data_IF_184277218934
#
_entry.id   IF_184277218934
#
_cell.length_a   1.000
_cell.length_b   1.000
_cell.length_c   1.000
_cell.angle_alpha   90.00
_cell.angle_beta   90.00
_cell.angle_gamma   90.00
#
_symmetry.space_group_name_H-M   'P 1'
#
loop_
_entity.id
_entity.type
_entity.pdbx_description
1 polymer ?
#
# COMPACT_ATOMS: atom_id res chain seq x y z
N UNK A 1 7.22 27.24 -34.06
CA UNK A 1 7.88 26.88 -35.24
C UNK A 1 9.21 27.94 -35.94
N UNK A 2 8.88 29.17 -35.88
CA UNK A 2 9.95 29.85 -36.18
C UNK A 2 11.12 30.20 -35.40
N UNK A 3 10.70 29.91 -33.64
CA UNK A 3 11.81 29.55 -33.18
C UNK A 3 12.82 28.74 -33.32
N UNK A 4 12.26 27.60 -33.91
CA UNK A 4 12.76 26.45 -33.66
C UNK A 4 13.57 26.47 -35.13
N UNK A 5 12.91 27.22 -36.18
CA UNK A 5 13.86 27.34 -37.64
C UNK A 5 15.02 28.07 -37.67
N UNK A 6 15.02 29.18 -36.62
CA UNK A 6 16.63 30.30 -35.98
C UNK A 6 17.00 29.48 -35.24
N UNK A 7 16.16 28.14 -35.10
CA UNK A 7 17.39 27.17 -33.77
C UNK A 7 18.70 26.66 -34.63
N UNK A 8 17.88 25.90 -35.63
CA UNK A 8 18.17 24.88 -36.12
C UNK A 8 19.53 25.60 -37.74
N UNK A 9 19.01 26.53 -37.26
CA UNK A 9 20.19 27.44 -38.85
C UNK A 9 21.00 27.79 -37.95
N UNK A 10 20.82 28.32 -36.65
CA UNK A 10 22.09 28.63 -35.31
C UNK A 10 23.14 27.23 -35.23
N UNK A 11 22.16 26.01 -35.61
CA UNK A 11 23.06 24.47 -35.41
C UNK A 11 23.59 23.93 -36.59
N UNK A 12 23.19 24.62 -37.79
CA UNK A 12 24.03 24.76 -39.19
C UNK A 12 23.05 22.94 -39.51
N UNK A 13 21.65 22.92 -39.22
CA UNK A 13 20.44 21.61 -39.04
C UNK A 13 20.00 22.29 -40.20
N UNK A 14 19.86 21.21 -41.08
CA UNK A 14 18.72 21.20 -42.08
C UNK A 14 17.95 20.42 -42.06
N UNK A 15 16.74 21.56 -41.41
CA UNK A 15 15.31 20.77 -41.12
C UNK A 15 14.16 21.40 -41.90
N UNK A 16 13.27 20.52 -42.24
CA UNK A 16 12.63 20.57 -43.80
C UNK A 16 10.94 20.48 -42.37
N UNK A 17 10.01 21.64 -43.22
CA UNK A 17 8.65 21.55 -42.36
C UNK A 17 8.11 20.58 -41.60
N UNK A 18 8.04 20.01 -42.54
CA UNK A 18 7.60 18.06 -42.18
C UNK A 18 8.56 17.43 -40.64
N UNK A 19 9.90 18.16 -40.52
CA UNK A 19 10.37 17.41 -39.17
C UNK A 19 10.25 18.30 -38.05
N UNK A 20 9.85 19.65 -38.17
CA UNK A 20 9.44 20.35 -37.17
C UNK A 20 8.08 19.56 -36.88
N UNK A 21 6.95 19.47 -37.68
CA UNK A 21 5.35 19.37 -37.39
C UNK A 21 5.49 17.76 -37.05
N UNK A 22 6.63 16.82 -36.80
CA UNK A 22 6.71 15.82 -36.18
C UNK A 22 6.94 15.87 -34.94
N UNK A 23 8.40 17.08 -34.83
CA UNK A 23 8.45 17.03 -33.27
C UNK A 23 7.66 18.33 -32.92
N UNK A 24 6.69 19.11 -32.95
CA UNK A 24 5.62 19.39 -32.68
C UNK A 24 4.38 18.59 -32.14
N UNK A 25 4.10 17.70 -32.58
CA UNK A 25 3.20 16.44 -32.26
C UNK A 25 3.53 16.19 -31.57
N UNK A 26 5.11 15.58 -31.44
CA UNK A 26 5.20 14.22 -30.52
C UNK A 26 5.45 14.43 -29.46
N UNK A 27 5.58 15.91 -29.04
CA UNK A 27 5.93 17.20 -27.84
C UNK A 27 3.96 17.38 -27.30
N UNK A 28 3.33 17.39 -27.97
CA UNK A 28 1.62 17.47 -28.09
C UNK A 28 1.25 16.93 -26.50
N UNK A 29 1.44 15.54 -26.72
CA UNK A 29 0.74 14.19 -25.89
C UNK A 29 1.69 14.15 -24.73
N UNK A 30 2.73 15.27 -24.45
CA UNK A 30 3.51 15.18 -23.52
C UNK A 30 3.19 15.67 -22.20
N UNK A 31 3.00 14.89 -21.08
CA UNK A 31 2.67 16.15 -19.49
C UNK A 31 3.61 16.58 -19.27
N UNK A 32 3.12 18.29 -19.54
CA UNK A 32 4.24 19.24 -19.02
C UNK A 32 4.15 19.21 -17.21
N UNK A 33 5.34 19.54 -16.69
CA UNK A 33 6.12 19.34 -15.39
C UNK A 33 4.80 19.80 -14.32
N UNK A 34 4.14 20.93 -14.81
CA UNK A 34 3.17 21.61 -14.06
C UNK A 34 1.80 20.52 -14.39
N UNK A 35 1.51 19.77 -15.45
CA UNK A 35 0.58 19.25 -15.50
C UNK A 35 0.72 17.34 -14.56
N UNK A 36 1.92 17.27 -14.36
CA UNK A 36 2.67 16.16 -13.63
C UNK A 36 2.56 16.58 -11.98
N UNK A 37 3.08 17.85 -11.52
CA UNK A 37 2.77 18.63 -10.68
C UNK A 37 0.93 18.51 -9.97
N UNK A 38 -0.19 18.82 -10.40
CA UNK A 38 -1.20 18.36 -10.76
C UNK A 38 -1.88 17.28 -10.36
N UNK A 39 -1.74 16.09 -11.37
CA UNK A 39 -1.89 14.78 -10.75
C UNK A 39 -1.39 14.33 -9.61
N UNK A 40 0.02 14.70 -9.36
CA UNK A 40 0.50 13.80 -8.22
C UNK A 40 -0.04 14.78 -6.82
N UNK A 41 -0.20 15.79 -7.17
CA UNK A 41 -1.32 16.69 -5.86
C UNK A 41 -2.47 16.34 -5.65
N UNK A 42 -3.22 16.07 -7.13
CA UNK A 42 -4.83 15.39 -7.05
C UNK A 42 -4.23 13.31 -6.32
N UNK A 43 -3.77 13.04 -6.98
CA UNK A 43 -3.38 11.67 -6.10
C UNK A 43 -3.56 11.76 -4.61
N UNK A 44 -2.64 12.98 -4.53
CA UNK A 44 -2.23 12.95 -2.99
C UNK A 44 -3.33 13.69 -2.18
N UNK A 45 -4.13 14.61 -2.45
CA UNK A 45 -5.42 14.66 -2.13
C UNK A 45 -6.61 13.52 -2.01
N UNK A 46 -6.71 12.44 -2.88
CA UNK A 46 -7.66 11.68 -2.77
C UNK A 46 -7.24 10.62 -1.98
N UNK A 47 -5.94 10.59 -2.09
CA UNK A 47 -5.03 9.53 -0.80
C UNK A 47 -4.76 9.93 0.09
N UNK A 48 -5.39 11.19 1.06
CA UNK A 48 -5.56 11.81 1.87
C UNK A 48 -6.88 11.53 1.94
N UNK A 49 -7.71 11.67 1.44
CA UNK A 49 -9.54 11.53 1.51
C UNK A 49 -9.45 10.02 1.95
N UNK A 50 -9.06 9.23 1.40
CA UNK A 50 -9.25 7.89 1.70
C UNK A 50 -8.39 7.13 2.68
N UNK A 51 -7.72 7.84 3.36
CA UNK A 51 -6.33 7.81 4.23
C UNK A 51 -6.66 8.32 5.62
N UNK A 52 -7.77 9.46 5.24
CA UNK A 52 -8.64 9.70 6.63
C UNK A 52 -9.25 8.51 7.11
N UNK A 53 -9.24 7.81 8.28
CA UNK A 53 -10.30 7.27 8.82
C UNK A 53 -10.94 8.31 9.31
N UNK A 54 -12.23 8.90 9.17
CA UNK A 54 -13.43 9.68 9.73
C UNK A 54 -13.23 9.89 11.06
N UNK A 55 -12.24 11.23 11.10
CA UNK A 55 -11.41 11.31 12.90
C UNK A 55 -12.43 11.30 13.99
N UNK A 56 -13.48 10.51 13.50
CA UNK A 56 -14.26 11.05 14.36
C UNK A 56 -14.76 9.16 14.80
N UNK A 57 -13.90 7.85 14.03
CA UNK A 57 -14.41 6.93 14.52
C UNK A 57 -12.66 7.16 15.75
N UNK A 58 -12.84 7.63 16.75
CA UNK A 58 -12.43 7.15 18.11
C UNK A 58 -13.27 6.29 18.26
N UNK A 59 -12.15 4.71 18.23
CA UNK A 59 -12.74 3.87 18.66
C UNK A 59 -12.92 3.88 20.31
N UNK A 60 -14.31 4.21 20.44
CA UNK A 60 -14.72 3.95 22.05
C UNK A 60 -14.31 3.29 22.59
N UNK A 61 -13.94 2.03 21.90
CA UNK A 61 -13.93 0.81 22.86
C UNK A 61 -12.55 0.84 23.54
N UNK A 62 -13.14 0.87 24.61
CA UNK A 62 -11.84 1.13 26.10
C UNK A 62 -11.23 0.04 25.47
N UNK A 63 -10.11 -0.06 26.15
CA UNK A 63 -9.02 -1.18 25.83
C UNK A 63 -9.27 -2.04 26.95
N UNK A 64 -9.17 -2.97 26.74
CA UNK A 64 -9.56 -4.18 26.80
C UNK A 64 -8.61 -4.74 28.51
N UNK A 65 -9.40 -4.23 29.34
CA UNK A 65 -8.52 -5.25 30.57
C UNK A 65 -8.10 -5.96 30.72
N UNK A 66 -6.94 -6.17 31.17
CA UNK A 66 -5.66 -6.98 30.91
C UNK A 66 -6.15 -8.01 31.75
N UNK A 67 -6.89 -7.99 32.74
CA UNK A 67 -8.18 -9.09 33.71
C UNK A 67 -9.04 -9.65 32.64
N UNK A 68 -9.59 -9.02 31.57
CA UNK A 68 -10.32 -9.91 30.51
C UNK A 68 -9.79 -10.25 29.47
N UNK A 69 -8.69 -10.03 29.30
CA UNK A 69 -7.39 -10.49 28.52
C UNK A 69 -7.05 -12.25 29.02
N UNK A 70 -6.87 -11.90 30.11
CA UNK A 70 -6.24 -13.49 31.23
C UNK A 70 -7.37 -14.62 31.29
N UNK A 71 -8.67 -13.68 31.18
CA UNK A 71 -9.25 -14.92 31.24
C UNK A 71 -9.79 -15.34 30.15
N UNK A 72 -9.83 -14.73 28.89
CA UNK A 72 -10.10 -15.03 27.65
C UNK A 72 -8.97 -16.10 27.62
N UNK A 73 -7.47 -16.26 27.90
CA UNK A 73 -6.33 -17.15 27.42
C UNK A 73 -6.85 -18.25 28.00
N UNK A 74 -7.22 -18.27 29.73
CA UNK A 74 -7.65 -19.10 30.22
C UNK A 74 -8.67 -20.09 29.88
N UNK A 75 -9.69 -19.58 28.92
CA UNK A 75 -10.99 -20.15 28.57
C UNK A 75 -10.25 -20.77 27.16
N UNK A 76 -9.34 -20.33 26.46
CA UNK A 76 -8.72 -20.96 25.48
C UNK A 76 -7.71 -22.07 25.71
N UNK A 77 -7.07 -21.84 27.04
CA UNK A 77 -6.54 -22.86 27.20
C UNK A 77 -7.29 -24.05 27.81
N UNK A 78 -8.43 -24.10 28.41
CA UNK A 78 -9.35 -24.74 28.61
C UNK A 78 -10.16 -25.60 27.13
N UNK A 79 -10.31 -24.64 26.21
CA UNK A 79 -10.78 -25.25 24.73
C UNK A 79 -9.25 -25.84 24.14
N UNK A 80 -8.23 -25.70 24.53
CA UNK A 80 -7.13 -26.35 24.06
C UNK A 80 -7.16 -28.16 24.62
N UNK A 81 -7.44 -27.56 25.96
CA UNK A 81 -7.26 -29.62 26.53
C UNK A 81 -8.22 -30.44 26.21
N UNK A 82 -9.19 -29.57 26.32
CA UNK A 82 -10.50 -30.46 25.73
C UNK A 82 -10.43 -31.22 24.03
N UNK A 83 -9.85 -30.50 23.62
CA UNK A 83 -9.19 -30.74 21.74
C UNK A 83 -8.37 -31.81 21.87
N UNK A 84 -7.18 -32.05 23.07
CA UNK A 84 -6.52 -32.99 23.06
C UNK A 84 -6.67 -33.89 23.38
N UNK A 85 -7.76 -33.50 24.81
CA UNK A 85 -8.54 -34.92 25.14
C UNK A 85 -9.31 -35.75 24.53
N UNK A 86 -10.08 -35.15 23.53
CA UNK A 86 -11.23 -35.78 23.05
C UNK A 86 -10.61 -35.83 21.25
N UNK A 87 -9.97 -35.63 20.92
CA UNK A 87 -8.91 -35.67 19.33
C UNK A 87 -8.18 -37.34 19.76
N UNK A 88 -8.43 -37.84 18.88
CA UNK A 88 -7.54 -39.49 18.32
C UNK A 88 -5.85 -39.42 18.49
N UNK A 89 -5.79 -37.92 17.38
CA UNK A 89 -4.43 -37.91 17.00
C UNK A 89 -3.85 -36.58 18.02
N UNK A 90 -3.30 -36.26 19.40
CA UNK A 90 -2.79 -35.82 20.05
C UNK A 90 -1.52 -35.22 19.33
N UNK A 91 -0.97 -35.67 18.28
CA UNK A 91 0.33 -34.80 17.48
C UNK A 91 -0.12 -34.23 16.49
N UNK A 92 -1.38 -34.13 16.27
CA UNK A 92 -1.70 -33.29 14.75
C UNK A 92 -2.26 -31.89 15.44
N UNK A 93 -2.68 -32.11 16.81
CA UNK A 93 -3.21 -31.25 17.77
C UNK A 93 -1.69 -29.96 18.07
N UNK A 94 -1.01 -30.91 18.43
CA UNK A 94 0.42 -29.87 19.38
C UNK A 94 0.94 -29.53 17.74
N UNK A 95 0.76 -30.15 16.49
CA UNK A 95 1.46 -29.62 15.27
C UNK A 95 0.62 -28.84 14.32
N UNK A 96 -0.29 -28.36 14.41
CA UNK A 96 -1.37 -27.73 14.22
C UNK A 96 -1.25 -26.32 14.81
N UNK A 97 -0.99 -26.53 16.82
CA UNK A 97 -0.74 -24.82 18.01
C UNK A 97 0.81 -24.83 16.93
N UNK A 98 1.79 -25.45 16.83
CA UNK A 98 3.07 -25.01 16.68
C UNK A 98 3.14 -23.85 15.72
N UNK A 99 2.53 -24.54 14.30
CA UNK A 99 2.71 -23.87 13.19
C UNK A 99 2.28 -22.38 13.52
N UNK A 100 0.67 -22.25 14.15
CA UNK A 100 -0.03 -21.41 14.35
C UNK A 100 0.68 -19.96 15.63
N UNK A 101 1.38 -20.93 16.22
CA UNK A 101 2.45 -19.57 17.08
C UNK A 101 3.60 -19.57 16.22
N UNK A 102 3.99 -20.14 15.54
CA UNK A 102 5.47 -19.99 14.61
C UNK A 102 4.75 -18.53 13.80
N UNK A 103 3.75 -18.98 12.82
CA UNK A 103 3.26 -18.03 12.28
C UNK A 103 3.16 -16.51 12.68
N UNK A 104 2.24 -16.88 14.03
CA UNK A 104 2.36 -15.41 14.84
C UNK A 104 3.43 -14.58 15.50
N UNK A 105 4.22 -15.79 15.79
CA UNK A 105 5.76 -14.48 15.57
C UNK A 105 6.63 -14.24 14.39
N UNK A 106 6.66 -15.39 13.66
CA UNK A 106 6.83 -14.52 12.33
C UNK A 106 6.38 -13.23 11.49
N UNK A 107 5.03 -12.86 12.15
CA UNK A 107 4.34 -11.67 12.10
C UNK A 107 4.60 -10.47 12.44
N UNK A 108 5.02 -10.94 13.97
CA UNK A 108 5.26 -9.55 14.86
C UNK A 108 6.09 -9.47 14.70
N UNK A 109 7.46 -10.26 13.86
CA UNK A 109 9.05 -9.93 14.04
C UNK A 109 9.51 -8.88 13.01
N UNK A 110 8.08 -8.19 12.29
CA UNK A 110 8.55 -7.39 11.22
C UNK A 110 7.72 -6.33 11.47
N UNK A 111 7.69 -5.44 12.77
CA UNK A 111 7.30 -4.22 12.29
C UNK A 111 8.45 -3.41 13.08
#
# INVERSE_FOLDING_TARGET
MDEILTTARDLELEVNEDDIEELIMGHEDELTIEELQEILNEEHQETQRDVTPSEQEEDERRPMPTSAIKDLLKKWDAVRAMVLEWHPNQADVSRIWDLYTATLLITSGKS
#
